data_IF_362019152048
#
_entry.id   IF_362019152048
#
_cell.length_a   1.000
_cell.length_b   1.000
_cell.length_c   1.000
_cell.angle_alpha   90.00
_cell.angle_beta   90.00
_cell.angle_gamma   90.00
#
_symmetry.space_group_name_H-M   'P 1'
#
loop_
_entity.id
_entity.type
_entity.pdbx_description
1 polymer ?
#
# COMPACT_ATOMS: atom_id res chain seq x y z
N UNK A 1 -28.37 -72.61 -16.49
CA UNK A 1 -29.07 -72.99 -16.98
C UNK A 1 -30.69 -72.57 -15.82
N UNK A 2 -31.31 -71.30 -16.27
CA UNK A 2 -32.87 -70.83 -15.48
C UNK A 2 -32.37 -69.78 -14.41
N UNK A 3 -32.98 -68.71 -13.82
CA UNK A 3 -34.09 -67.88 -14.51
C UNK A 3 -33.82 -66.71 -13.72
N UNK A 4 -34.12 -65.33 -14.48
CA UNK A 4 -35.04 -63.95 -13.74
C UNK A 4 -35.02 -64.45 -12.32
N UNK A 5 -35.62 -63.33 -11.87
CA UNK A 5 -36.25 -62.10 -11.17
C UNK A 5 -35.82 -60.73 -10.35
N UNK A 6 -36.58 -60.00 -10.72
CA UNK A 6 -36.08 -58.59 -10.21
C UNK A 6 -36.26 -58.28 -9.06
N UNK A 7 -36.12 -56.98 -8.72
CA UNK A 7 -36.20 -56.58 -6.89
C UNK A 7 -35.32 -55.54 -6.29
N UNK A 8 -35.95 -54.82 -7.04
CA UNK A 8 -36.49 -53.03 -6.43
C UNK A 8 -34.48 -52.46 -5.46
N UNK A 9 -34.53 -51.35 -6.24
CA UNK A 9 -33.75 -50.56 -5.77
C UNK A 9 -34.68 -49.63 -4.26
N UNK A 10 -33.75 -49.36 -3.55
CA UNK A 10 -34.33 -48.20 -3.07
C UNK A 10 -33.00 -47.88 -1.63
N UNK A 11 -32.26 -46.93 -1.62
CA UNK A 11 -31.55 -46.61 -0.54
C UNK A 11 -31.63 -45.14 -0.83
N UNK A 12 -31.69 -44.21 -0.35
CA UNK A 12 -31.38 -42.38 -0.52
C UNK A 12 -30.44 -42.06 0.30
N UNK A 13 -29.31 -41.96 -0.10
CA UNK A 13 -28.76 -41.21 0.13
C UNK A 13 -28.50 -39.96 -0.37
N UNK A 14 -27.78 -39.00 0.50
CA UNK A 14 -28.29 -37.45 0.44
C UNK A 14 -27.36 -36.41 -0.81
N UNK A 15 -28.11 -35.54 -1.91
CA UNK A 15 -27.66 -34.95 -2.75
C UNK A 15 -26.84 -33.91 -2.15
N UNK A 16 -25.51 -33.98 -2.54
CA UNK A 16 -24.27 -33.18 -2.32
C UNK A 16 -24.34 -32.05 -3.33
N UNK A 17 -24.89 -30.94 -2.71
CA UNK A 17 -25.29 -29.68 -4.30
C UNK A 17 -23.78 -29.74 -4.30
N UNK A 18 -23.47 -29.56 -5.47
CA UNK A 18 -22.60 -29.35 -6.60
C UNK A 18 -22.47 -27.77 -7.33
N UNK A 19 -22.17 -26.83 -6.74
CA UNK A 19 -22.19 -25.43 -7.68
C UNK A 19 -21.17 -24.52 -7.19
N UNK A 20 -19.98 -25.17 -8.27
CA UNK A 20 -19.04 -24.36 -8.76
C UNK A 20 -18.54 -22.51 -9.18
N UNK A 21 -17.35 -22.68 -8.67
CA UNK A 21 -16.60 -21.32 -9.83
C UNK A 21 -16.42 -20.66 -8.77
N UNK A 22 -15.72 -19.36 -8.82
CA UNK A 22 -14.14 -19.50 -9.70
C UNK A 22 -13.03 -18.87 -8.37
N UNK A 23 -12.45 -19.99 -7.81
CA UNK A 23 -11.15 -19.28 -7.87
C UNK A 23 -10.59 -17.93 -8.29
N UNK A 24 -10.30 -17.32 -8.25
CA UNK A 24 -9.90 -15.81 -8.77
C UNK A 24 -7.98 -16.25 -8.84
N UNK A 25 -7.78 -16.73 -10.00
CA UNK A 25 -6.11 -16.92 -9.77
C UNK A 25 -5.92 -15.69 -9.42
N UNK A 26 -4.30 -15.88 -8.32
CA UNK A 26 -3.38 -15.28 -8.26
C UNK A 26 -2.72 -15.22 -9.73
N UNK A 27 -3.06 -14.49 -10.52
CA UNK A 27 -1.94 -13.94 -11.56
C UNK A 27 -0.89 -13.22 -11.29
N UNK A 28 -0.19 -14.30 -11.46
CA UNK A 28 1.02 -13.86 -11.29
C UNK A 28 2.13 -12.82 -11.99
N UNK A 29 2.00 -11.36 -11.82
CA UNK A 29 2.50 -10.38 -12.38
C UNK A 29 3.56 -10.72 -12.56
N UNK A 30 4.14 -10.98 -13.60
CA UNK A 30 5.54 -10.86 -14.12
C UNK A 30 6.17 -9.52 -13.68
N UNK A 31 7.15 -9.51 -12.56
CA UNK A 31 7.47 -7.86 -12.29
C UNK A 31 8.14 -7.15 -13.22
N UNK A 32 7.57 -6.10 -13.29
CA UNK A 32 7.64 -5.12 -14.27
C UNK A 32 8.83 -4.55 -13.80
N UNK A 33 9.96 -4.03 -14.32
CA UNK A 33 11.28 -4.15 -13.77
C UNK A 33 11.20 -2.85 -13.18
N UNK A 34 10.40 -1.80 -12.92
CA UNK A 34 9.87 -0.64 -12.69
C UNK A 34 9.75 -0.74 -11.29
N UNK A 35 9.16 -2.56 -10.26
CA UNK A 35 8.79 -2.65 -9.23
C UNK A 35 9.98 -2.94 -8.33
N UNK A 36 11.22 -3.54 -8.81
CA UNK A 36 12.00 -3.96 -8.09
C UNK A 36 12.98 -2.29 -7.97
N UNK A 37 13.41 -1.39 -8.48
CA UNK A 37 13.29 0.26 -8.04
C UNK A 37 12.73 0.61 -7.27
N UNK A 38 11.50 0.86 -7.37
CA UNK A 38 10.55 1.12 -6.63
C UNK A 38 10.37 0.84 -5.24
N UNK A 39 10.83 -0.39 -5.11
CA UNK A 39 10.66 -1.42 -3.55
C UNK A 39 11.96 -0.53 -3.32
N UNK A 40 13.25 -1.06 -3.89
CA UNK A 40 14.87 -0.36 -3.79
C UNK A 40 14.65 0.81 -3.07
N UNK A 41 13.93 1.75 -3.82
CA UNK A 41 13.79 3.73 -3.32
C UNK A 41 13.22 3.64 -1.94
N UNK A 42 11.46 3.04 -1.81
CA UNK A 42 11.29 2.93 -0.88
C UNK A 42 12.12 2.11 0.13
N UNK A 43 12.79 1.35 0.45
CA UNK A 43 13.58 0.59 1.43
C UNK A 43 14.65 1.83 1.41
N UNK A 44 15.21 2.20 0.67
CA UNK A 44 16.15 4.11 1.26
C UNK A 44 15.97 4.85 1.94
N UNK A 45 13.90 5.17 1.11
CA UNK A 45 13.56 6.26 1.86
C UNK A 45 13.18 5.47 3.55
N UNK A 46 12.95 4.63 4.03
CA UNK A 46 12.43 3.94 5.43
C UNK A 46 13.73 4.07 5.82
N UNK A 47 14.62 3.55 5.80
CA UNK A 47 16.28 3.64 6.35
C UNK A 47 16.42 5.51 6.66
N UNK A 48 16.43 6.31 5.51
CA UNK A 48 16.90 7.44 5.52
C UNK A 48 15.71 8.06 6.92
N UNK A 49 14.53 7.80 6.76
CA UNK A 49 13.68 8.06 7.97
C UNK A 49 13.67 7.58 9.33
N UNK A 50 14.16 6.60 9.10
CA UNK A 50 14.34 5.82 10.73
C UNK A 50 15.73 6.44 11.35
N UNK A 51 16.73 6.30 10.31
CA UNK A 51 18.56 6.52 10.63
C UNK A 51 18.57 8.05 11.18
N UNK A 52 18.17 9.11 10.10
CA UNK A 52 18.58 10.40 10.02
C UNK A 52 16.98 10.93 10.79
N UNK A 53 16.37 11.00 10.61
CA UNK A 53 15.03 12.09 10.65
C UNK A 53 14.72 11.41 12.17
N UNK A 54 14.74 10.25 12.35
CA UNK A 54 14.08 10.03 13.38
C UNK A 54 12.49 9.29 13.73
N UNK A 55 11.72 8.54 12.69
CA UNK A 55 11.22 8.21 12.24
C UNK A 55 10.80 7.11 12.45
N UNK A 56 9.85 6.91 13.01
CA UNK A 56 8.78 5.37 13.39
C UNK A 56 8.05 4.66 12.65
N UNK A 57 8.47 4.00 11.40
CA UNK A 57 7.57 3.68 10.33
C UNK A 57 7.15 2.45 10.96
N UNK A 58 5.36 2.56 11.34
CA UNK A 58 4.31 2.02 11.33
C UNK A 58 4.09 0.88 10.07
N UNK A 59 3.79 1.16 8.91
CA UNK A 59 3.26 0.86 8.30
C UNK A 59 4.28 0.88 6.71
N UNK A 60 4.31 0.30 5.34
CA UNK A 60 4.72 0.46 4.19
C UNK A 60 3.45 -0.42 3.16
N UNK A 61 3.57 0.69 2.01
CA UNK A 61 2.71 0.25 0.66
C UNK A 61 1.09 -0.18 1.05
N UNK A 62 0.90 0.89 1.53
CA UNK A 62 -0.82 0.61 2.08
C UNK A 62 -2.02 1.33 0.98
N UNK A 63 -2.16 0.13 1.23
CA UNK A 63 -3.44 0.50 -0.25
C UNK A 63 -4.39 0.60 -0.38
N UNK A 64 -5.38 1.48 -0.71
CA UNK A 64 -6.61 1.73 -1.03
C UNK A 64 -7.76 1.94 -1.90
N UNK A 65 -8.46 1.70 -2.07
CA UNK A 65 -9.32 2.58 -3.39
C UNK A 65 -9.10 4.19 -3.84
N UNK A 66 -8.51 4.94 -3.25
CA UNK A 66 -8.19 5.97 -3.22
C UNK A 66 -6.76 6.50 -3.71
N UNK A 67 -6.03 5.42 -3.78
CA UNK A 67 -4.55 5.10 -4.26
C UNK A 67 -3.38 4.71 -3.28
N UNK A 68 -1.90 4.95 -3.08
CA UNK A 68 -1.41 4.16 -2.36
C UNK A 68 -0.26 5.17 -1.58
N UNK A 69 0.09 5.03 -0.58
CA UNK A 69 0.89 5.50 0.47
C UNK A 69 2.15 4.62 0.72
N UNK A 70 3.33 5.37 0.45
CA UNK A 70 4.25 4.81 0.41
C UNK A 70 4.89 4.34 1.72
N UNK A 71 4.77 5.09 2.64
CA UNK A 71 5.24 4.95 4.46
C UNK A 71 4.55 5.71 5.18
N UNK A 72 4.13 4.96 6.37
CA UNK A 72 3.10 5.45 7.66
C UNK A 72 4.18 5.86 8.26
N UNK A 73 4.18 6.56 9.28
CA UNK A 73 5.26 6.75 10.34
C UNK A 73 4.88 7.24 11.39
N UNK A 74 5.77 7.64 12.40
CA UNK A 74 5.59 8.26 13.65
C UNK A 74 6.75 9.34 13.59
N UNK A 75 6.55 10.81 13.44
CA UNK A 75 7.34 11.85 13.57
C UNK A 75 7.08 12.84 15.37
N UNK A 76 8.14 12.58 16.04
CA UNK A 76 6.97 12.34 17.33
C UNK A 76 6.15 12.47 18.23
N UNK A 77 5.22 13.20 17.70
CA UNK A 77 3.16 13.05 18.34
C UNK A 77 2.42 13.32 17.08
N UNK A 78 3.31 13.20 15.64
CA UNK A 78 2.85 13.32 14.43
C UNK A 78 2.90 12.13 13.45
N UNK A 79 1.20 11.80 13.01
CA UNK A 79 0.94 10.54 12.30
C UNK A 79 1.43 11.56 11.05
N UNK A 80 2.89 10.78 10.60
CA UNK A 80 3.06 11.11 8.73
C UNK A 80 2.40 10.17 7.60
N UNK A 81 2.48 10.84 6.90
CA UNK A 81 2.32 9.64 5.36
C UNK A 81 2.97 10.13 4.32
N UNK A 82 4.23 9.61 4.31
CA UNK A 82 5.30 9.72 3.05
C UNK A 82 4.91 9.47 2.01
N UNK A 83 5.47 10.12 0.56
CA UNK A 83 5.10 9.43 -0.79
C UNK A 83 6.72 9.86 -0.98
N UNK A 84 7.28 9.03 -1.88
CA UNK A 84 8.33 8.43 -1.91
C UNK A 84 8.67 8.79 -3.48
N UNK A 85 9.72 9.56 -3.68
CA UNK A 85 9.70 10.01 -5.42
C UNK A 85 11.56 10.03 -5.42
N UNK A 86 11.59 8.95 -6.38
CA UNK A 86 13.04 9.25 -6.73
C UNK A 86 12.81 10.11 -7.83
N UNK A 87 14.17 10.52 -7.65
CA UNK A 87 14.71 11.80 -8.96
C UNK A 87 15.83 11.12 -9.29
N UNK A 88 16.14 11.46 -10.85
CA UNK A 88 16.94 11.05 -12.03
C UNK A 88 17.57 12.70 -12.05
N UNK A 89 18.71 12.40 -11.90
CA UNK A 89 19.63 13.53 -12.59
C UNK A 89 19.06 14.56 -13.43
N UNK A 90 18.86 16.08 -13.78
CA UNK A 90 18.41 16.75 -14.76
C UNK A 90 16.82 16.67 -14.93
N UNK A 91 16.74 16.40 -13.76
CA UNK A 91 14.66 16.48 -13.65
C UNK A 91 14.56 18.11 -13.71
N UNK A 92 13.70 18.67 -14.65
CA UNK A 92 13.71 19.71 -14.26
C UNK A 92 12.12 20.43 -13.52
N UNK A 93 11.63 19.47 -13.16
CA UNK A 93 10.14 19.49 -12.16
C UNK A 93 10.06 19.47 -10.94
N UNK A 94 9.78 20.37 -9.87
CA UNK A 94 10.50 20.77 -8.75
C UNK A 94 9.77 19.32 -7.79
N UNK A 95 9.72 19.23 -5.81
CA UNK A 95 9.13 18.18 -5.90
C UNK A 95 7.74 18.14 -5.78
N UNK A 96 7.63 19.61 -5.42
CA UNK A 96 6.02 19.86 -4.94
C UNK A 96 5.48 20.12 -6.36
N UNK A 97 5.80 20.34 -7.34
CA UNK A 97 5.22 20.25 -8.67
C UNK A 97 4.67 19.47 -9.19
N UNK A 98 5.41 18.28 -8.60
CA UNK A 98 4.98 16.79 -8.93
C UNK A 98 4.22 16.08 -8.22
N UNK A 99 3.71 16.64 -6.96
CA UNK A 99 2.66 16.31 -6.42
C UNK A 99 1.11 17.78 -6.89
N UNK A 100 0.43 16.95 -8.20
CA UNK A 100 -0.48 18.17 -8.37
C UNK A 100 -1.70 17.79 -7.66
N UNK A 101 -2.49 19.32 -8.21
CA UNK A 101 -3.90 19.00 -6.87
C UNK A 101 -4.24 17.56 -7.10
N UNK A 102 -4.54 16.89 -8.06
CA UNK A 102 -5.07 15.93 -8.46
C UNK A 102 -4.69 14.84 -7.20
N UNK A 103 -3.39 14.50 -7.51
CA UNK A 103 -2.46 13.87 -6.32
C UNK A 103 -3.27 13.82 -4.81
N UNK A 104 -2.88 15.24 -4.77
CA UNK A 104 -3.42 15.85 -3.50
C UNK A 104 -4.04 15.63 -3.14
N UNK A 105 -5.03 15.42 -3.61
CA UNK A 105 -6.85 15.14 -3.27
C UNK A 105 -7.02 13.71 -3.80
N UNK A 106 -6.21 12.91 -4.06
CA UNK A 106 -6.10 11.16 -3.54
C UNK A 106 -5.69 11.12 -2.07
N UNK A 107 -4.01 12.03 -2.25
CA UNK A 107 -3.94 11.72 -0.79
C UNK A 107 -4.64 11.96 0.26
N UNK A 108 -5.24 13.04 0.12
CA UNK A 108 -6.14 13.19 1.60
C UNK A 108 -7.11 12.32 1.01
N UNK A 109 -7.61 11.94 0.32
CA UNK A 109 -8.71 10.63 0.63
C UNK A 109 -8.24 9.61 1.49
N UNK A 110 -7.44 9.12 0.81
CA UNK A 110 -6.41 7.95 1.40
C UNK A 110 -6.43 8.10 3.14
N UNK A 111 -5.35 8.91 3.24
CA UNK A 111 -5.12 9.35 4.88
C UNK A 111 -6.40 9.10 5.87
N UNK A 112 -7.67 10.02 4.99
CA UNK A 112 -8.67 9.70 5.86
C UNK A 112 -9.19 8.61 5.62
N UNK A 113 -9.12 7.55 4.65
CA UNK A 113 -9.07 6.20 4.70
C UNK A 113 -8.49 5.19 5.91
N UNK A 114 -7.37 5.50 6.18
CA UNK A 114 -6.39 5.03 6.56
C UNK A 114 -6.59 5.36 8.36
N UNK A 115 -7.06 6.43 8.45
CA UNK A 115 -7.53 6.67 9.92
C UNK A 115 -8.90 6.38 10.41
N UNK A 116 -9.98 6.43 9.30
CA UNK A 116 -11.19 5.90 9.92
C UNK A 116 -10.66 4.21 9.97
N UNK A 117 -9.90 3.46 9.39
CA UNK A 117 -9.71 2.58 9.20
C UNK A 117 -9.12 1.65 10.77
N UNK A 118 -8.47 2.39 11.60
CA UNK A 118 -7.29 2.06 12.42
C UNK A 118 -8.03 2.32 13.55
N UNK A 119 -8.33 1.38 14.97
CA UNK A 119 -8.41 2.46 16.40
C UNK A 119 -7.80 3.27 16.31
N UNK A 120 -8.02 4.42 17.05
CA UNK A 120 -7.99 5.50 17.15
C UNK A 120 -6.77 5.11 18.77
N UNK A 121 -6.92 4.20 19.51
CA UNK A 121 -5.91 4.65 20.32
C UNK A 121 -4.76 4.11 20.41
N UNK A 122 -4.48 2.99 18.85
CA UNK A 122 -3.17 3.20 18.49
C UNK A 122 -2.28 4.13 17.33
N UNK A 123 -3.19 5.33 17.21
CA UNK A 123 -2.26 6.38 16.36
C UNK A 123 -2.14 7.80 17.70
N UNK A 124 -1.31 8.01 17.02
CA UNK A 124 -0.72 9.55 17.72
C UNK A 124 -1.69 10.59 17.95
N UNK A 125 -2.23 11.25 18.96
CA UNK A 125 -3.62 11.75 19.11
C UNK A 125 -3.29 13.27 18.82
N UNK A 126 -2.46 14.09 18.26
CA UNK A 126 -2.12 15.68 17.96
C UNK A 126 -2.56 16.13 16.40
N UNK A 127 -1.84 15.29 15.27
CA UNK A 127 -0.85 15.97 14.37
C UNK A 127 -1.12 14.81 12.78
N UNK A 128 -1.49 15.22 11.89
CA UNK A 128 -1.17 14.74 10.73
C UNK A 128 -1.46 15.72 9.65
N UNK A 129 -0.06 14.79 9.12
CA UNK A 129 0.47 15.40 7.97
C UNK A 129 1.39 14.23 6.54
N UNK A 130 1.36 14.95 5.55
CA UNK A 130 1.67 14.28 4.55
C UNK A 130 3.27 15.08 4.17
N UNK A 131 4.01 14.02 3.94
CA UNK A 131 5.36 14.54 3.84
C UNK A 131 5.95 14.19 2.38
N UNK A 132 6.81 14.83 1.41
CA UNK A 132 7.37 13.96 0.72
C UNK A 132 9.03 13.93 0.92
N UNK A 133 9.54 12.52 0.61
CA UNK A 133 10.77 12.35 0.71
C UNK A 133 10.98 11.98 -0.86
N UNK A 134 12.51 12.98 -1.02
CA UNK A 134 12.75 12.93 -2.52
C UNK A 134 14.26 11.75 -2.20
N UNK A 135 14.38 10.75 -3.16
CA UNK A 135 15.48 9.74 -3.16
C UNK A 135 16.40 10.19 -4.53
N UNK A 136 17.62 10.85 -4.63
CA UNK A 136 18.48 10.59 -5.53
C UNK A 136 19.33 9.73 -6.18
N UNK A 137 19.69 9.87 -7.07
CA UNK A 137 21.08 9.09 -7.51
C UNK A 137 22.45 9.71 -7.27
N UNK A 138 23.63 8.56 -6.93
CA UNK A 138 24.70 8.87 -6.74
C UNK A 138 25.11 9.72 -5.10
N UNK A 139 25.44 8.66 -4.51
CA UNK A 139 25.95 9.39 -3.26
C UNK A 139 24.77 9.96 -2.00
N UNK A 140 23.82 8.98 -1.82
CA UNK A 140 22.13 9.02 -0.84
C UNK A 140 22.33 10.61 -0.59
N UNK A 141 21.76 11.44 -1.38
CA UNK A 141 20.98 12.94 -0.84
C UNK A 141 19.80 12.79 -1.15
N UNK A 142 18.92 12.50 0.05
CA UNK A 142 17.83 12.55 0.62
C UNK A 142 17.23 14.40 0.62
N UNK A 143 15.68 14.34 -0.03
CA UNK A 143 15.67 15.45 0.84
C UNK A 143 14.14 15.74 0.85
N UNK A 144 13.50 15.74 2.59
CA UNK A 144 12.22 15.69 3.14
C UNK A 144 11.52 17.38 2.93
N UNK A 145 10.62 16.96 2.13
CA UNK A 145 9.23 18.11 2.87
C UNK A 145 8.48 17.67 3.43
N UNK A 146 8.19 18.22 4.61
CA UNK A 146 7.50 17.76 6.05
C UNK A 146 6.30 18.78 5.52
N UNK A 147 5.05 18.09 5.80
CA UNK A 147 3.52 19.06 5.37
C UNK A 147 3.26 19.86 3.87
N UNK A 148 3.82 19.04 3.19
CA UNK A 148 3.39 19.15 2.10
C UNK A 148 1.35 19.41 1.86
N UNK A 149 1.01 18.34 2.63
CA UNK A 149 -0.29 18.88 3.11
C UNK A 149 -0.63 18.16 4.29
N UNK A 150 -1.27 19.51 5.18
CA UNK A 150 -1.88 19.05 6.47
C UNK A 150 -3.14 18.68 7.07
N UNK A 151 -3.89 18.78 7.47
CA UNK A 151 -4.85 18.49 8.25
C UNK A 151 -5.47 19.03 9.19
#
# INVERSE_FOLDING_TARGET
MRTRTDGQAQQNEPRQDIARGKTRGLAQRTPRRSTEIGREKEEMACRFLTENEGYRVIERNYRCKYGEIDVIAVDGNVLAFVEVRYRRDGSLVSALESVDRAKAAKLRLAVRRYISSRDRSILPETQVRVDLCLVKDGNPCYELIKGIIEF
#
